data_IF_991094773129
#
_entry.id   IF_991094773129
#
_cell.length_a   1.000
_cell.length_b   1.000
_cell.length_c   1.000
_cell.angle_alpha   90.00
_cell.angle_beta   90.00
_cell.angle_gamma   90.00
#
_symmetry.space_group_name_H-M   'P 1'
#
loop_
_entity.id
_entity.type
_entity.pdbx_description
1 polymer ?
#
# COMPACT_ATOMS: atom_id res chain seq x y z
N UNK A 1 -1.59 -5.76 15.81
CA UNK A 1 -1.52 -6.25 14.78
C UNK A 1 0.18 -7.06 14.37
N UNK A 2 0.02 -8.39 14.04
CA UNK A 2 1.23 -8.83 13.57
C UNK A 2 1.44 -8.71 11.90
N UNK A 3 2.60 -8.33 11.71
CA UNK A 3 2.98 -8.73 10.68
C UNK A 3 2.55 -10.32 9.45
N UNK A 4 2.66 -10.91 10.22
CA UNK A 4 2.31 -12.62 9.83
C UNK A 4 0.51 -12.87 9.65
N UNK A 5 -0.02 -11.90 10.88
CA UNK A 5 -1.31 -11.42 10.57
C UNK A 5 -1.77 -10.63 9.49
N UNK A 6 -1.53 -9.85 9.06
CA UNK A 6 -1.46 -9.09 7.72
C UNK A 6 -1.07 -9.93 6.41
N UNK A 7 0.12 -10.58 6.59
CA UNK A 7 -0.12 -11.39 5.53
C UNK A 7 -0.94 -12.46 5.09
N UNK A 8 -1.33 -13.22 6.26
CA UNK A 8 -2.35 -14.17 6.13
C UNK A 8 -3.89 -13.53 5.69
N UNK A 9 -4.29 -12.39 6.63
CA UNK A 9 -5.43 -12.06 5.71
C UNK A 9 -5.21 -10.94 4.34
N UNK A 10 -4.48 -11.22 3.87
CA UNK A 10 -4.58 -10.45 2.46
C UNK A 10 -4.06 -11.33 1.72
N UNK A 11 -3.55 -12.42 1.94
CA UNK A 11 -3.04 -13.58 1.09
C UNK A 11 -1.66 -13.22 0.35
N UNK A 12 -1.09 -12.43 0.83
CA UNK A 12 0.09 -11.92 0.59
C UNK A 12 1.54 -12.27 1.43
N UNK A 13 2.42 -12.46 0.71
CA UNK A 13 3.60 -12.84 1.51
C UNK A 13 4.01 -11.91 2.59
N UNK A 14 4.87 -12.37 3.49
CA UNK A 14 6.10 -11.38 4.95
C UNK A 14 6.31 -10.20 4.27
N UNK A 15 7.42 -10.19 2.82
CA UNK A 15 8.16 -9.95 2.09
C UNK A 15 7.37 -8.85 1.66
N UNK A 16 6.48 -9.00 0.94
CA UNK A 16 5.81 -8.02 0.24
C UNK A 16 4.80 -7.07 1.20
N UNK A 17 4.45 -7.26 1.85
CA UNK A 17 3.60 -6.86 3.15
C UNK A 17 5.03 -5.45 4.11
N UNK A 18 6.26 -6.27 4.18
CA UNK A 18 7.18 -5.46 4.77
C UNK A 18 7.53 -4.15 4.29
N UNK A 19 7.64 -4.66 2.59
CA UNK A 19 7.94 -3.83 1.43
C UNK A 19 6.71 -2.74 1.32
N UNK A 20 5.65 -3.20 0.91
CA UNK A 20 4.44 -2.03 1.32
C UNK A 20 4.66 -0.73 2.28
N UNK A 21 4.57 -1.48 3.48
CA UNK A 21 4.95 -0.57 4.83
C UNK A 21 5.65 0.19 5.14
N UNK A 22 7.12 -0.68 4.49
CA UNK A 22 8.66 0.90 4.25
C UNK A 22 8.60 1.41 3.35
N UNK A 23 7.89 1.55 2.22
CA UNK A 23 7.87 2.15 1.01
C UNK A 23 6.29 3.19 1.74
N UNK A 24 5.60 2.94 2.36
CA UNK A 24 4.48 3.98 3.28
C UNK A 24 5.22 5.08 3.89
N UNK A 25 6.00 4.29 4.82
CA UNK A 25 6.83 5.05 5.62
C UNK A 25 7.90 6.16 5.62
N UNK A 26 8.55 5.31 4.03
CA UNK A 26 9.43 6.60 3.53
C UNK A 26 8.80 7.29 2.43
N UNK A 27 7.68 7.52 2.16
CA UNK A 27 6.85 8.22 1.44
C UNK A 27 6.30 9.38 2.75
N UNK A 28 6.26 9.11 3.56
CA UNK A 28 5.65 9.77 4.72
C UNK A 28 4.17 9.90 5.15
N UNK A 29 3.44 8.47 4.63
CA UNK A 29 2.13 8.52 4.73
C UNK A 29 1.83 7.74 5.87
N UNK A 30 1.86 7.67 7.16
CA UNK A 30 1.62 7.94 8.58
C UNK A 30 0.29 8.17 8.95
N UNK A 31 -0.22 7.43 9.85
CA UNK A 31 -1.66 7.47 10.65
C UNK A 31 -1.23 8.36 11.32
N UNK A 32 -2.67 9.70 11.71
CA UNK A 32 -3.99 9.00 11.40
C UNK A 32 -4.05 9.80 9.81
N UNK A 33 -4.51 9.07 8.79
CA UNK A 33 -5.20 9.45 7.67
C UNK A 33 -5.94 10.39 7.69
N UNK A 34 -5.90 11.44 6.20
CA UNK A 34 -6.75 12.29 5.85
C UNK A 34 -7.83 11.85 5.45
N UNK A 35 -9.35 12.54 5.21
CA UNK A 35 -10.32 11.96 4.06
C UNK A 35 -10.21 12.43 2.75
N UNK A 36 -9.06 12.92 2.52
CA UNK A 36 -8.52 12.53 1.49
C UNK A 36 -7.63 11.22 0.86
N UNK A 37 -7.43 10.59 2.02
CA UNK A 37 -6.41 9.45 1.32
C UNK A 37 -7.17 8.02 1.86
N UNK A 38 -7.74 8.01 1.02
CA UNK A 38 -8.87 6.84 0.35
C UNK A 38 -7.82 5.78 -0.21
N UNK A 39 -8.27 4.42 -0.18
CA UNK A 39 -7.43 3.22 -0.93
C UNK A 39 -6.96 3.20 -1.81
N UNK A 40 -7.78 4.23 -2.86
CA UNK A 40 -7.30 4.77 -4.40
C UNK A 40 -6.20 5.70 -4.29
N UNK A 41 -6.27 7.16 -3.58
CA UNK A 41 -5.34 7.43 -3.20
C UNK A 41 -4.08 7.23 -2.74
N UNK A 42 -4.41 6.19 -1.69
CA UNK A 42 -3.01 5.29 -1.54
C UNK A 42 -2.54 4.51 -2.57
N UNK A 43 -3.09 3.87 -3.08
CA UNK A 43 -2.47 2.81 -4.40
C UNK A 43 -2.28 3.93 -5.35
N UNK A 44 -2.27 5.06 -5.67
CA UNK A 44 -1.53 5.63 -6.32
C UNK A 44 -0.68 6.33 -5.78
N UNK A 45 -0.36 6.94 -4.77
CA UNK A 45 0.70 7.65 -4.40
C UNK A 45 1.69 6.41 -3.88
N UNK A 46 1.36 4.96 -3.78
CA UNK A 46 2.29 3.77 -3.23
C UNK A 46 2.90 3.18 -4.33
N UNK A 47 2.17 3.34 -4.99
CA UNK A 47 1.99 2.39 -6.78
C UNK A 47 1.74 3.11 -7.61
N UNK A 48 2.30 3.94 -8.21
CA UNK A 48 1.96 5.04 -9.48
C UNK A 48 1.94 4.32 -10.86
N UNK A 49 2.94 2.98 -10.93
CA UNK A 49 2.86 2.38 -11.73
C UNK A 49 1.85 1.45 -12.04
N UNK A 50 1.44 0.95 -10.90
CA UNK A 50 0.04 0.71 -11.49
C UNK A 50 -1.51 1.11 -11.89
N UNK A 51 -1.69 2.40 -11.55
CA UNK A 51 -2.57 3.20 -12.53
C UNK A 51 -2.28 3.31 -13.56
N UNK A 52 -1.18 3.48 -14.33
CA UNK A 52 -0.47 3.47 -15.29
C UNK A 52 -1.10 2.21 -16.74
N UNK A 53 -0.58 1.03 -16.26
CA UNK A 53 -1.46 -0.45 -16.23
C UNK A 53 -2.48 -0.31 -17.00
N UNK A 54 -3.70 0.52 -15.96
CA UNK A 54 -5.06 0.74 -16.02
C UNK A 54 -5.17 1.20 -17.70
N UNK A 55 -4.30 2.43 -18.19
CA UNK A 55 -4.77 2.95 -19.36
C UNK A 55 -4.12 2.35 -20.66
N UNK A 56 -3.99 0.91 -20.80
CA UNK A 56 -3.41 0.35 -21.94
C UNK A 56 -3.21 -0.83 -22.14
N UNK A 57 -4.58 -1.40 -22.69
CA UNK A 57 -4.63 -2.15 -23.34
C UNK A 57 -6.34 -2.32 -24.57
#
# INVERSE_FOLDING_TARGET
MSLRGIAASTGNSRQKVTEAIQLATMKGLNCPFDEEMDDKWIEEFLFPEKSLEGSGR
#
